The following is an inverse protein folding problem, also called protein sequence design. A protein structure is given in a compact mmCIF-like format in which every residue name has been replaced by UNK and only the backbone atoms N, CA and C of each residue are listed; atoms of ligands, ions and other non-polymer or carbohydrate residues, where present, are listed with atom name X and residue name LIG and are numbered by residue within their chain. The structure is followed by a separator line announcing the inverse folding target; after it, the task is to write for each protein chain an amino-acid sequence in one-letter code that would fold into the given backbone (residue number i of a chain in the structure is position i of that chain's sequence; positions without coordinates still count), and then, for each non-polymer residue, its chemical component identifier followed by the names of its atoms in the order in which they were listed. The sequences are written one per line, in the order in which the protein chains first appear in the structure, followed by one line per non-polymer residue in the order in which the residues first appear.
data_IF_638098368833
#
_entry.id   IF_638098368833
#
_cell.length_a   1.000
_cell.length_b   1.000
_cell.length_c   1.000
_cell.angle_alpha   90.00
_cell.angle_beta   90.00
_cell.angle_gamma   90.00
#
_symmetry.space_group_name_H-M   'P 1'
#
loop_
_entity.id
_entity.type
_entity.pdbx_description
1 polymer ?
#
# COMPACT_ATOMS: atom_id res chain seq x y z
N UNK A 1 -26.77 2.61 -4.18
CA UNK A 1 -25.81 3.37 -3.17
C UNK A 1 -25.22 2.44 -2.35
N UNK A 2 -23.68 1.99 -3.11
CA UNK A 2 -22.82 1.21 -2.44
C UNK A 2 -22.27 2.03 -1.31
N UNK A 3 -22.38 1.49 0.18
CA UNK A 3 -22.16 1.79 1.35
C UNK A 3 -20.78 2.06 1.34
N UNK A 4 -20.18 3.27 1.41
CA UNK A 4 -18.55 3.44 1.50
C UNK A 4 -18.33 2.91 2.83
N UNK A 5 -17.48 1.70 2.92
CA UNK A 5 -17.52 1.51 4.96
C UNK A 5 -16.42 2.46 5.34
N UNK A 6 -16.52 2.49 6.89
CA UNK A 6 -16.02 3.51 7.75
C UNK A 6 -14.77 4.25 7.12
N UNK A 7 -15.33 5.61 6.75
CA UNK A 7 -14.27 6.44 6.86
C UNK A 7 -13.22 6.83 7.56
N UNK A 8 -11.92 6.03 7.84
CA UNK A 8 -11.15 6.01 8.67
C UNK A 8 -9.76 6.97 8.06
N UNK A 9 -9.91 7.76 7.73
CA UNK A 9 -9.36 9.07 7.26
C UNK A 9 -7.99 9.46 8.24
N UNK A 10 -6.99 8.96 7.47
CA UNK A 10 -5.60 9.10 7.94
C UNK A 10 -5.31 10.87 7.92
N UNK A 11 -4.63 11.49 8.63
CA UNK A 11 -4.34 12.40 8.32
C UNK A 11 -2.37 11.83 7.97
N UNK A 12 -2.73 13.13 6.68
CA UNK A 12 -1.19 13.04 5.76
C UNK A 12 -0.39 13.93 6.22
N UNK A 13 0.70 13.62 7.21
CA UNK A 13 2.20 14.18 7.62
C UNK A 13 3.38 13.91 6.00
N UNK A 14 4.02 15.08 5.98
CA UNK A 14 4.67 15.23 5.13
C UNK A 14 5.75 13.61 4.83
N UNK A 15 5.41 13.07 6.04
CA UNK A 15 6.33 11.61 5.24
C UNK A 15 5.38 10.76 4.82
N UNK A 16 4.13 10.88 5.05
CA UNK A 16 2.98 10.14 4.45
C UNK A 16 2.73 10.31 3.48
N UNK A 17 3.30 11.73 2.64
CA UNK A 17 2.80 12.15 1.42
C UNK A 17 4.07 11.61 0.58
N UNK A 18 5.61 11.36 0.89
CA UNK A 18 6.80 11.30 0.57
C UNK A 18 6.96 9.42 0.69
N UNK A 19 6.10 8.76 1.69
CA UNK A 19 5.48 7.33 0.68
C UNK A 19 4.95 7.34 0.06
N UNK A 20 3.89 8.10 -0.03
CA UNK A 20 2.55 7.98 -1.67
C UNK A 20 3.41 8.52 -3.28
N UNK A 21 4.59 9.15 -2.82
CA UNK A 21 5.22 9.94 -4.18
C UNK A 21 5.43 8.19 -5.28
N UNK A 22 5.49 6.95 -4.57
CA UNK A 22 6.20 6.27 -5.57
C UNK A 22 5.50 4.98 -6.02
N UNK A 23 5.08 5.00 -7.52
CA UNK A 23 4.16 4.30 -8.21
C UNK A 23 3.92 3.33 -7.58
N UNK A 24 5.00 2.11 -6.96
CA UNK A 24 4.76 1.06 -6.79
C UNK A 24 4.12 1.28 -5.34
N UNK A 25 4.02 1.76 -4.88
CA UNK A 25 3.60 2.08 -3.15
C UNK A 25 2.02 2.45 -3.18
N UNK A 26 1.77 3.62 -4.47
CA UNK A 26 0.26 3.45 -4.71
C UNK A 26 -0.84 2.47 -4.99
N UNK A 27 0.45 1.51 -6.21
CA UNK A 27 -0.43 0.45 -6.29
C UNK A 27 -0.44 -0.80 -5.62
N UNK A 28 0.27 -1.19 -4.83
CA UNK A 28 0.13 -1.80 -3.53
C UNK A 28 -0.77 -1.62 -2.49
N UNK A 29 -0.81 -0.44 -1.91
CA UNK A 29 -1.71 0.60 -1.13
C UNK A 29 -3.33 0.59 -2.09
N UNK A 30 -3.29 0.12 -3.24
CA UNK A 30 -4.53 0.31 -4.13
C UNK A 30 -4.84 -1.25 -4.15
N UNK A 31 -4.18 -2.23 -4.58
CA UNK A 31 -3.89 -3.68 -4.10
C UNK A 31 -4.42 -4.20 -2.82
N UNK A 32 -3.99 -3.77 -1.76
CA UNK A 32 -4.20 -3.64 -0.33
C UNK A 32 -5.86 -3.32 -0.29
N UNK A 33 -6.40 -2.54 -0.48
CA UNK A 33 -7.58 -1.79 -0.48
C UNK A 33 -8.73 -3.18 -1.30
N UNK A 34 -8.13 -2.99 -2.23
CA UNK A 34 -9.40 -4.07 -3.37
C UNK A 34 -9.43 -5.26 -3.19
N UNK A 35 -8.14 -6.29 -2.18
CA UNK A 35 -8.12 -7.48 -1.99
C UNK A 35 -7.90 -7.57 -0.51
N UNK A 36 -7.83 -6.67 0.01
CA UNK A 36 -7.87 -7.23 1.48
C UNK A 36 -5.99 -7.59 1.80
N UNK A 37 -5.94 -8.01 2.94
CA UNK A 37 -4.68 -8.50 3.37
C UNK A 37 -4.57 -9.76 2.87
N UNK A 38 -3.05 -9.88 2.05
CA UNK A 38 -2.43 -10.86 0.92
C UNK A 38 -1.02 -10.71 1.08
N UNK A 39 0.20 -11.44 0.80
CA UNK A 39 1.10 -11.92 0.92
C UNK A 39 2.06 -10.85 0.14
N UNK A 40 3.24 -10.67 0.40
CA UNK A 40 4.16 -9.81 -0.05
C UNK A 40 4.55 -10.26 -1.71
N UNK A 41 4.51 -12.08 -1.69
CA UNK A 41 4.76 -12.69 -2.71
C UNK A 41 3.32 -12.95 -3.78
N UNK A 42 2.55 -12.99 -3.17
CA UNK A 42 1.38 -12.71 -3.92
C UNK A 42 0.98 -11.26 -4.43
N UNK A 43 1.31 -10.23 -3.81
CA UNK A 43 1.78 -9.13 -4.53
C UNK A 43 2.49 -8.80 -5.31
N UNK A 44 4.08 -9.48 -5.39
CA UNK A 44 5.22 -9.84 -6.23
C UNK A 44 4.39 -10.11 -7.61
N UNK A 45 3.86 -11.26 -7.73
CA UNK A 45 3.44 -11.87 -8.80
C UNK A 45 2.42 -11.29 -9.31
N UNK A 46 1.78 -10.45 -8.55
CA UNK A 46 0.59 -9.30 -9.14
C UNK A 46 0.85 -8.14 -9.93
N UNK A 47 1.84 -7.67 -9.55
CA UNK A 47 3.20 -6.32 -10.19
C UNK A 47 3.97 -6.88 -11.14
N UNK A 48 4.58 -8.38 -11.41
CA UNK A 48 5.95 -8.86 -12.34
C UNK A 48 7.23 -7.96 -11.45
N UNK A 49 6.99 -8.03 -9.86
CA UNK A 49 7.83 -7.50 -9.05
C UNK A 49 8.84 -8.84 -8.50
N UNK A 50 9.89 -8.73 -7.62
CA UNK A 50 10.41 -9.82 -7.13
C UNK A 50 10.01 -9.26 -5.85
N UNK A 51 9.92 -10.47 -4.37
CA UNK A 51 9.34 -10.62 -3.80
C UNK A 51 10.17 -9.47 -2.53
N UNK A 52 11.70 -9.51 -2.73
CA UNK A 52 12.28 -8.39 -1.87
C UNK A 52 11.87 -7.18 -1.95
N UNK A 53 12.00 -6.32 -3.31
CA UNK A 53 11.47 -5.07 -3.96
C UNK A 53 10.23 -4.76 -3.58
N UNK A 54 9.44 -5.84 -3.39
CA UNK A 54 7.96 -5.78 -2.52
C UNK A 54 8.18 -5.74 -1.49
N UNK A 55 8.52 -6.12 -0.49
CA UNK A 55 8.44 -5.86 0.69
C UNK A 55 9.45 -5.00 1.51
N UNK A 56 10.27 -4.63 0.58
CA UNK A 56 10.92 -3.36 0.78
C UNK A 56 9.59 -2.02 0.71
N UNK A 57 9.00 -2.08 -0.80
CA UNK A 57 8.39 -1.23 -0.66
C UNK A 57 7.09 -1.50 0.48
N UNK A 58 6.47 -2.24 1.21
CA UNK A 58 5.52 -2.32 2.18
C UNK A 58 6.00 -2.17 3.81
N UNK A 59 7.44 -2.27 3.71
CA UNK A 59 8.24 -1.69 4.73
C UNK A 59 8.44 -0.38 4.68
N UNK A 60 8.30 0.19 3.98
CA UNK A 60 8.69 1.49 2.94
C UNK A 60 6.74 2.48 3.62
N UNK A 61 6.18 1.51 3.27
CA UNK A 61 4.40 1.91 3.57
C UNK A 61 4.31 1.91 4.92
N UNK A 62 4.60 1.13 5.50
CA UNK A 62 4.43 0.92 7.25
C UNK A 62 5.03 2.18 8.02
N UNK A 63 5.68 2.09 7.60
CA UNK A 63 6.42 3.41 8.58
C UNK A 63 6.10 5.05 8.41
N UNK A 64 5.45 5.12 7.38
CA UNK A 64 4.62 6.17 6.88
C UNK A 64 2.87 6.48 7.59
N UNK A 65 2.95 5.24 8.19
CA UNK A 65 1.07 5.38 9.04
C UNK A 65 1.81 4.65 10.54
N UNK A 66 2.67 5.53 11.05
CA UNK A 66 2.96 5.10 11.89
C UNK A 66 3.32 6.29 12.51
#
# INVERSE_FOLDING_TARGET
MAQIPDDKSVALDAKGLRSLAHPVRVQLLGLLRTHGPVTAAQLADRLGLNSGATSYHLRRLATAVA
#
